data_IF_312485981320
#
_entry.id   IF_312485981320
#
_cell.length_a   1.000
_cell.length_b   1.000
_cell.length_c   1.000
_cell.angle_alpha   90.00
_cell.angle_beta   90.00
_cell.angle_gamma   90.00
#
_symmetry.space_group_name_H-M   'P 1'
#
loop_
_entity.id
_entity.type
_entity.pdbx_description
1 polymer ?
#
# COMPACT_ATOMS: atom_id res chain seq x y z
N UNK A 1 5.08 18.20 42.14
CA UNK A 1 6.60 17.64 41.93
C UNK A 1 5.96 16.48 40.59
N UNK A 2 5.34 17.43 39.54
CA UNK A 2 5.48 16.08 38.33
C UNK A 2 6.73 15.90 37.57
N UNK A 3 7.06 14.66 37.76
CA UNK A 3 8.58 14.57 36.95
C UNK A 3 8.11 14.17 35.60
N UNK A 4 8.75 15.14 34.73
CA UNK A 4 8.79 14.77 33.06
C UNK A 4 9.64 13.91 32.75
N UNK A 5 9.53 12.68 32.56
CA UNK A 5 10.13 11.49 31.99
C UNK A 5 11.02 12.11 30.57
N UNK A 6 11.87 12.24 31.27
CA UNK A 6 13.31 12.44 29.94
C UNK A 6 12.71 11.00 28.91
N UNK A 7 12.11 11.75 27.57
CA UNK A 7 12.32 11.62 26.37
C UNK A 7 13.96 11.15 25.77
N UNK A 8 14.40 9.78 25.92
CA UNK A 8 15.45 9.42 25.45
C UNK A 8 15.57 9.56 24.00
N UNK A 9 16.15 10.40 23.01
CA UNK A 9 16.25 10.28 21.70
C UNK A 9 16.84 8.80 21.86
N UNK A 10 16.09 8.03 20.49
CA UNK A 10 16.31 6.77 19.73
C UNK A 10 17.14 7.57 18.47
N UNK A 11 18.07 7.35 18.33
CA UNK A 11 18.95 7.25 17.03
C UNK A 11 18.83 6.50 16.05
N UNK A 12 17.84 6.40 15.19
CA UNK A 12 17.65 5.09 14.36
C UNK A 12 18.69 5.37 12.96
N UNK A 13 19.41 4.37 12.72
CA UNK A 13 20.42 4.52 12.11
C UNK A 13 20.14 3.41 10.45
N UNK A 14 20.40 4.47 9.61
CA UNK A 14 19.96 3.97 8.43
C UNK A 14 21.41 2.80 7.65
N UNK A 15 22.64 2.93 8.24
CA UNK A 15 24.09 2.26 8.01
C UNK A 15 23.19 0.88 7.64
N UNK A 16 24.28 0.77 6.01
CA UNK A 16 24.40 -0.11 5.13
C UNK A 16 22.54 -1.14 5.08
N UNK A 17 21.58 0.21 4.89
CA UNK A 17 20.47 -0.13 4.26
C UNK A 17 20.43 0.00 2.65
N UNK A 18 19.34 -0.45 1.88
CA UNK A 18 19.39 -0.26 0.89
C UNK A 18 17.63 -0.50 0.92
N UNK A 19 17.36 0.77 -0.23
CA UNK A 19 15.85 0.50 -0.34
C UNK A 19 15.31 -0.77 -1.02
N UNK A 20 14.18 -1.17 -0.77
CA UNK A 20 13.34 -2.12 -1.64
C UNK A 20 13.38 -1.50 -3.25
N UNK A 21 13.47 -2.66 -4.00
CA UNK A 21 12.79 -2.59 -5.49
C UNK A 21 11.48 -2.52 -5.07
N UNK A 22 11.10 -1.18 -6.36
CA UNK A 22 9.77 -0.66 -6.79
C UNK A 22 8.67 -2.05 -7.43
N UNK A 23 7.91 -2.37 -6.78
CA UNK A 23 6.78 -3.00 -7.42
C UNK A 23 6.50 -2.73 -8.60
N UNK A 24 6.64 -4.00 -9.61
CA UNK A 24 6.38 -4.22 -11.29
C UNK A 24 4.75 -4.33 -10.93
N UNK A 25 3.53 -3.43 -11.34
CA UNK A 25 2.14 -3.97 -11.17
C UNK A 25 1.67 -4.33 -12.38
N UNK A 26 0.98 -5.64 -12.75
CA UNK A 26 -0.05 -5.96 -13.36
C UNK A 26 -1.19 -6.29 -13.22
N UNK A 27 -2.18 -5.84 -13.54
CA UNK A 27 -3.64 -5.97 -13.47
C UNK A 27 -4.13 -7.60 -14.21
N UNK A 28 -5.24 -8.05 -13.61
CA UNK A 28 -5.67 -8.96 -13.64
C UNK A 28 -7.03 -8.91 -13.91
N UNK A 29 -8.00 -9.23 -14.99
CA UNK A 29 -9.43 -9.55 -14.06
C UNK A 29 -9.71 -10.75 -15.44
N UNK A 30 -10.62 -11.73 -14.59
CA UNK A 30 -10.97 -12.80 -15.19
C UNK A 30 -9.63 -13.99 -15.67
N UNK A 31 -8.76 -13.90 -14.10
CA UNK A 31 -7.09 -14.42 -14.56
C UNK A 31 -6.37 -14.22 -15.83
N UNK A 32 -7.09 -12.93 -16.59
CA UNK A 32 -5.72 -12.84 -17.76
C UNK A 32 -5.55 -11.07 -17.69
N UNK A 33 -4.58 -11.06 -17.90
CA UNK A 33 -3.73 -9.63 -18.14
C UNK A 33 -4.57 -8.63 -18.40
N UNK A 34 -4.86 -7.32 -17.76
CA UNK A 34 -5.80 -6.42 -18.74
C UNK A 34 -4.72 -5.06 -18.89
N UNK A 35 -5.11 -4.03 -19.74
CA UNK A 35 -4.27 -3.12 -20.18
C UNK A 35 -4.95 -1.92 -18.76
N UNK A 36 -4.09 -1.15 -18.76
CA UNK A 36 -4.53 -0.23 -17.46
C UNK A 36 -5.77 0.70 -17.72
N UNK A 37 -5.96 1.02 -19.18
CA UNK A 37 -7.46 1.57 -19.31
C UNK A 37 -8.54 0.85 -20.28
N UNK A 38 -8.10 -0.34 -19.45
CA UNK A 38 -9.26 -1.34 -19.50
C UNK A 38 -10.05 -2.02 -18.65
N UNK A 39 -9.63 -1.68 -17.32
CA UNK A 39 -10.40 -2.02 -16.26
C UNK A 39 -12.11 -2.37 -16.40
N UNK A 40 -12.50 -3.34 -16.16
CA UNK A 40 -14.40 -3.29 -16.24
C UNK A 40 -14.37 -3.28 -15.18
N UNK A 41 -15.29 -2.52 -14.21
CA UNK A 41 -15.59 -2.00 -12.71
C UNK A 41 -16.88 -2.98 -12.80
N UNK A 42 -17.29 -4.01 -13.63
CA UNK A 42 -18.14 -4.72 -12.98
C UNK A 42 -17.21 -6.17 -12.60
N UNK A 43 -16.00 -6.06 -12.95
CA UNK A 43 -15.32 -7.35 -12.66
C UNK A 43 -14.44 -7.30 -11.24
N UNK A 44 -14.13 -8.12 -10.40
CA UNK A 44 -12.87 -8.32 -9.79
C UNK A 44 -11.83 -7.82 -10.37
N UNK A 45 -10.77 -6.70 -9.43
CA UNK A 45 -9.72 -6.60 -9.96
C UNK A 45 -8.59 -7.15 -8.94
N UNK A 46 -7.92 -7.98 -9.86
CA UNK A 46 -6.32 -8.46 -8.90
C UNK A 46 -5.60 -7.55 -9.74
N UNK A 47 -4.76 -6.40 -8.37
CA UNK A 47 -3.45 -6.10 -8.85
C UNK A 47 -2.94 -6.90 -7.92
N UNK A 48 -1.81 -7.13 -9.12
CA UNK A 48 -0.34 -8.38 -8.89
C UNK A 48 1.00 -7.73 -8.76
N UNK A 49 1.73 -8.17 -7.87
CA UNK A 49 3.31 -7.69 -8.60
C UNK A 49 4.69 -9.35 -8.04
N UNK A 50 5.75 -8.85 -8.09
CA UNK A 50 6.55 -9.94 -8.14
C UNK A 50 7.09 -10.08 -6.64
N UNK A 51 7.45 -11.00 -6.21
CA UNK A 51 7.47 -11.57 -4.75
C UNK A 51 8.33 -10.38 -4.58
N UNK A 52 7.84 -9.70 -3.12
CA UNK A 52 8.55 -8.76 -2.35
C UNK A 52 10.05 -9.79 -1.59
N UNK A 53 11.41 -9.61 -2.26
CA UNK A 53 12.41 -10.89 -1.75
C UNK A 53 13.23 -9.15 -0.95
N UNK A 54 13.09 -8.35 -0.79
CA UNK A 54 13.81 -7.67 0.52
C UNK A 54 13.33 -7.75 1.59
N UNK A 55 12.10 -8.06 1.73
CA UNK A 55 10.72 -8.05 2.99
C UNK A 55 11.29 -9.63 3.85
N UNK A 56 10.95 -9.35 5.29
CA UNK A 56 11.13 -10.14 6.17
C UNK A 56 10.03 -10.03 7.26
N UNK A 57 10.15 -11.20 8.04
CA UNK A 57 9.28 -11.24 9.30
C UNK A 57 10.35 -10.34 10.28
N UNK A 58 9.13 -9.99 11.46
CA UNK A 58 9.67 -9.20 12.32
C UNK A 58 10.67 -10.11 13.62
N UNK A 59 12.07 -9.74 13.67
CA UNK A 59 12.68 -10.76 14.77
C UNK A 59 11.92 -10.98 15.83
N UNK A 60 11.18 -9.77 16.29
CA UNK A 60 10.50 -9.22 17.45
C UNK A 60 9.07 -9.66 17.40
N UNK A 61 9.00 -10.39 15.87
CA UNK A 61 7.77 -10.76 16.17
C UNK A 61 5.99 -9.88 16.19
N UNK A 62 6.64 -8.48 16.49
CA UNK A 62 5.65 -7.48 16.58
C UNK A 62 5.22 -6.92 14.71
N UNK A 63 5.87 -6.78 13.57
CA UNK A 63 5.48 -6.34 12.52
C UNK A 63 6.25 -6.80 11.24
N UNK A 64 5.96 -7.98 11.06
CA UNK A 64 6.40 -8.09 9.33
C UNK A 64 6.60 -6.55 8.54
N UNK A 65 7.26 -7.13 7.55
CA UNK A 65 7.40 -5.72 6.50
C UNK A 65 6.29 -5.27 5.69
N UNK A 66 5.75 -4.47 5.51
CA UNK A 66 4.24 -4.42 4.89
C UNK A 66 5.18 -4.07 3.91
N UNK A 67 3.84 -4.58 2.87
CA UNK A 67 3.32 -4.01 1.40
C UNK A 67 1.87 -3.26 1.88
N UNK A 68 1.58 -2.26 1.19
CA UNK A 68 0.60 -0.88 1.04
C UNK A 68 0.32 -0.82 -0.60
N UNK A 69 -1.32 -1.05 -0.49
CA UNK A 69 -2.18 -0.69 -1.84
C UNK A 69 -2.84 0.07 -1.24
N UNK A 70 -2.74 1.59 -1.85
CA UNK A 70 -3.79 2.54 -1.76
C UNK A 70 -4.36 2.87 -3.22
N UNK A 71 -5.78 3.44 -3.42
CA UNK A 71 -6.39 3.65 -4.56
C UNK A 71 -7.30 5.13 -4.40
N UNK A 72 -6.80 5.99 -4.96
CA UNK A 72 -7.70 7.26 -4.57
C UNK A 72 -8.57 7.68 -6.17
N UNK A 73 -9.39 8.19 -6.06
CA UNK A 73 -10.03 9.09 -7.31
C UNK A 73 -10.14 10.33 -6.66
N UNK A 74 -10.39 11.30 -8.04
CA UNK A 74 -10.23 12.80 -7.37
C UNK A 74 -11.52 13.44 -6.51
N UNK A 75 -12.33 12.35 -6.37
CA UNK A 75 -13.38 13.01 -5.40
C UNK A 75 -13.07 12.56 -3.58
N UNK A 76 -12.28 11.25 -3.71
CA UNK A 76 -12.31 10.61 -2.78
C UNK A 76 -10.67 9.75 -2.55
N UNK A 77 -10.13 10.14 -1.48
CA UNK A 77 -9.04 9.52 -0.97
C UNK A 77 -8.97 8.04 -0.67
N UNK A 78 -8.64 7.32 -0.75
CA UNK A 78 -8.53 5.61 0.34
C UNK A 78 -9.85 5.47 -0.32
N UNK A 79 -10.34 5.52 -1.79
CA UNK A 79 -11.75 4.75 -2.31
C UNK A 79 -11.13 2.86 -1.78
N UNK A 80 -9.92 2.84 -2.38
CA UNK A 80 -9.70 1.48 -1.53
C UNK A 80 -8.20 1.66 -0.88
N UNK A 81 -7.86 1.12 0.41
CA UNK A 81 -6.69 0.24 0.94
C UNK A 81 -6.17 -1.00 1.03
N UNK A 82 -5.07 -1.26 1.42
CA UNK A 82 -4.86 -2.84 1.97
C UNK A 82 -4.59 -2.59 3.46
N UNK A 83 -4.90 -1.69 4.22
CA UNK A 83 -4.62 -1.74 5.62
C UNK A 83 -3.57 -1.03 6.04
N UNK A 84 -2.78 -0.74 7.02
CA UNK A 84 -2.07 -0.44 7.36
C UNK A 84 -1.76 -1.21 8.72
N UNK A 85 -0.38 -1.15 9.18
CA UNK A 85 0.08 -1.27 10.52
C UNK A 85 -0.32 -1.39 11.55
N UNK A 86 -0.91 -1.52 12.55
CA UNK A 86 -1.45 -1.05 14.04
C UNK A 86 -2.79 -1.29 13.33
N UNK A 87 -3.75 -1.24 12.36
CA UNK A 87 -4.98 -1.25 11.94
C UNK A 87 -6.26 -2.63 12.42
N UNK A 88 -7.29 -2.24 12.85
CA UNK A 88 -7.58 -3.38 13.61
C UNK A 88 -7.94 -4.34 12.41
N UNK A 89 -8.27 -4.15 11.14
CA UNK A 89 -8.55 -5.11 9.99
C UNK A 89 -6.87 -5.87 9.60
N UNK A 90 -6.03 -5.54 9.81
CA UNK A 90 -4.60 -6.21 9.61
C UNK A 90 -4.15 -5.31 8.42
N UNK A 91 -3.19 -5.99 7.82
CA UNK A 91 -2.39 -4.94 6.78
C UNK A 91 -1.87 -6.29 5.80
N UNK A 92 -1.67 -6.06 4.63
CA UNK A 92 -0.61 -6.90 4.01
C UNK A 92 1.48 -6.82 4.53
N UNK A 93 1.39 -8.30 4.47
CA UNK A 93 2.70 -8.72 4.82
C UNK A 93 3.68 -8.85 3.53
N UNK A 94 4.93 -8.72 3.61
CA UNK A 94 5.98 -9.10 2.44
C UNK A 94 5.56 -10.50 1.65
N UNK A 95 4.79 -10.98 2.41
CA UNK A 95 4.46 -12.27 1.63
C UNK A 95 3.57 -12.21 0.75
N UNK A 96 2.75 -11.28 0.73
CA UNK A 96 1.69 -11.10 -0.01
C UNK A 96 2.42 -10.89 -1.53
N UNK A 97 1.41 -11.33 -2.84
CA UNK A 97 2.00 -10.95 -3.79
C UNK A 97 0.72 -10.18 -5.09
N UNK A 98 -0.37 -10.57 -4.36
CA UNK A 98 -1.36 -9.56 -5.19
C UNK A 98 -2.17 -8.82 -3.78
N UNK A 99 -3.33 -8.22 -4.48
CA UNK A 99 -4.44 -7.36 -3.65
C UNK A 99 -5.92 -7.36 -4.74
N UNK A 100 -6.89 -7.56 -4.31
CA UNK A 100 -8.11 -8.30 -5.23
C UNK A 100 -9.08 -6.77 -4.57
N UNK A 101 -9.60 -6.29 -5.57
CA UNK A 101 -10.31 -5.18 -5.41
C UNK A 101 -12.07 -5.89 -5.99
N UNK A 102 -12.71 -5.81 -5.36
CA UNK A 102 -14.33 -6.48 -5.63
C UNK A 102 -14.70 -5.91 -6.61
N UNK A 103 -15.56 -6.36 -7.44
CA UNK A 103 -16.74 -6.02 -8.14
C UNK A 103 -17.11 -4.45 -8.32
N UNK A 104 -17.30 -3.90 -8.92
CA UNK A 104 -18.51 -2.65 -8.30
C UNK A 104 -18.11 -1.51 -7.40
N UNK A 105 -16.82 -1.58 -6.99
CA UNK A 105 -15.99 -0.36 -6.09
C UNK A 105 -15.75 0.46 -6.91
N UNK A 106 -15.80 0.37 -8.44
CA UNK A 106 -14.76 1.58 -9.24
C UNK A 106 -16.55 2.36 -10.13
N UNK A 107 -16.51 3.21 -10.22
CA UNK A 107 -17.52 4.13 -11.23
C UNK A 107 -16.99 3.73 -12.79
N UNK A 108 -18.02 3.28 -13.59
CA UNK A 108 -17.60 3.57 -15.02
C UNK A 108 -17.31 4.65 -15.07
N UNK A 109 -16.06 4.56 -16.88
CA UNK A 109 -15.60 5.65 -17.51
C UNK A 109 -14.72 6.34 -16.64
N UNK A 110 -14.35 6.25 -15.35
CA UNK A 110 -13.62 7.46 -14.48
C UNK A 110 -11.95 6.49 -14.44
N UNK A 111 -11.32 8.03 -13.84
CA UNK A 111 -9.21 7.67 -13.86
C UNK A 111 -9.40 7.43 -12.19
N UNK A 112 -8.21 6.81 -11.74
CA UNK A 112 -8.00 6.26 -10.58
C UNK A 112 -6.75 6.95 -10.24
N UNK A 113 -6.21 6.89 -9.56
CA UNK A 113 -4.38 7.07 -9.11
C UNK A 113 -4.49 6.09 -7.77
N UNK A 114 -3.29 5.36 -8.39
CA UNK A 114 -2.94 4.12 -7.22
C UNK A 114 -1.81 4.05 -7.18
N UNK A 115 -1.29 3.63 -6.02
CA UNK A 115 0.10 3.30 -5.72
C UNK A 115 0.46 1.90 -4.68
N UNK A 116 1.68 1.11 -5.21
CA UNK A 116 1.53 -0.49 -4.27
C UNK A 116 3.18 -0.09 -3.75
N UNK A 117 3.68 -0.03 -2.50
CA UNK A 117 4.52 0.70 -1.65
C UNK A 117 4.95 -0.77 -0.75
N UNK A 118 6.31 -1.13 -1.16
CA UNK A 118 7.24 -2.08 -0.72
C UNK A 118 7.76 -1.57 0.30
N UNK A 119 7.57 -1.76 1.79
CA UNK A 119 8.53 -0.91 2.92
C UNK A 119 9.18 -1.79 3.86
N UNK A 120 9.97 -2.11 4.18
CA UNK A 120 10.94 -2.30 5.51
C UNK A 120 11.24 -1.87 6.69
N UNK A 121 10.96 -2.25 7.82
CA UNK A 121 11.23 -1.97 8.78
C UNK A 121 12.99 -1.84 9.16
N UNK A 122 13.31 -0.91 9.28
CA UNK A 122 14.64 -0.36 9.95
C UNK A 122 15.31 -0.86 10.97
N UNK A 123 14.72 -0.74 12.18
CA UNK A 123 14.66 -0.77 13.35
C UNK A 123 13.21 -0.32 14.21
N UNK A 124 12.77 -0.51 14.96
CA UNK A 124 11.40 -1.18 16.12
C UNK A 124 11.92 -1.03 17.15
N UNK A 125 11.29 -0.17 18.02
CA UNK A 125 11.35 0.14 19.95
C UNK A 125 9.94 0.38 20.54
N UNK A 126 10.04 -0.40 21.55
CA UNK A 126 8.59 -0.80 22.16
C UNK A 126 9.06 0.03 23.36
N UNK A 127 10.42 0.30 23.98
CA UNK A 127 11.09 0.75 25.19
C UNK A 127 9.76 1.70 26.29
N UNK A 128 8.69 2.56 25.77
CA UNK A 128 8.26 3.40 26.05
C UNK A 128 6.62 3.54 26.42
N UNK A 129 6.19 2.01 25.81
CA UNK A 129 5.04 1.48 25.41
C UNK A 129 3.99 2.38 24.35
N UNK A 130 5.23 3.29 23.80
CA UNK A 130 4.69 3.59 22.25
C UNK A 130 5.08 3.47 20.97
N UNK A 131 5.17 2.42 20.21
CA UNK A 131 5.98 1.58 19.01
C UNK A 131 6.49 2.71 18.52
N UNK A 132 7.68 3.03 17.98
CA UNK A 132 8.35 3.76 17.19
C UNK A 132 9.04 3.04 16.28
N UNK A 133 9.35 3.14 15.10
CA UNK A 133 9.57 2.30 14.10
C UNK A 133 10.18 3.58 12.90
N UNK A 134 11.14 2.79 12.16
CA UNK A 134 11.79 3.98 10.74
C UNK A 134 11.48 2.60 9.76
N UNK A 135 11.16 3.56 8.60
CA UNK A 135 11.20 2.68 7.14
C UNK A 135 11.69 3.09 6.40
N UNK A 136 12.38 1.95 5.68
CA UNK A 136 12.66 2.72 3.85
C UNK A 136 12.09 1.83 2.93
N UNK A 137 11.14 3.08 2.06
CA UNK A 137 10.50 2.18 1.40
C UNK A 137 10.42 2.61 -0.02
N UNK A 138 9.74 1.76 -1.47
CA UNK A 138 9.77 2.59 -2.47
C UNK A 138 8.66 1.54 -3.27
N UNK A 139 7.78 3.00 -4.43
CA UNK A 139 6.63 3.05 -4.21
C UNK A 139 6.32 3.40 -5.48
N UNK A 140 5.79 2.46 -6.49
CA UNK A 140 5.10 2.60 -8.35
C UNK A 140 4.13 3.44 -8.27
N UNK A 141 3.57 4.36 -8.46
CA UNK A 141 2.14 4.93 -8.93
C UNK A 141 2.19 4.91 -10.12
N UNK A 142 0.70 5.14 -10.32
CA UNK A 142 0.43 4.79 -11.81
C UNK A 142 -1.55 5.13 -11.90
N UNK A 143 -1.64 5.65 -12.80
CA UNK A 143 -3.47 6.03 -13.29
C UNK A 143 -3.69 4.78 -14.02
N UNK A 144 -4.81 4.64 -13.70
CA UNK A 144 -5.82 3.49 -14.34
C UNK A 144 -7.12 4.00 -15.00
N UNK A 145 -8.15 3.59 -15.94
CA UNK A 145 -8.98 4.09 -16.60
C UNK A 145 -10.23 2.79 -16.50
N UNK A 146 -11.19 2.47 -15.89
CA UNK A 146 -12.39 2.10 -16.08
C UNK A 146 -13.25 2.26 -17.56
N UNK A 147 -13.40 0.95 -18.07
CA UNK A 147 -14.64 1.03 -19.13
C UNK A 147 -15.74 1.48 -18.93
N UNK A 148 -16.49 2.23 -19.92
CA UNK A 148 -17.48 3.33 -19.48
C UNK A 148 -17.83 3.89 -19.90
N UNK A 149 -18.82 5.18 -20.29
CA UNK A 149 -18.96 6.56 -20.59
C UNK A 149 -18.45 7.44 -19.76
N UNK A 150 -17.33 7.98 -19.95
CA UNK A 150 -16.96 9.38 -18.84
C UNK A 150 -18.20 10.29 -18.80
N UNK A 151 -17.99 10.57 -17.34
CA UNK A 151 -18.91 11.58 -17.29
C UNK A 151 -18.03 12.85 -16.90
N UNK A 152 -18.37 13.96 -18.08
CA UNK A 152 -17.49 15.04 -17.89
C UNK A 152 -17.01 16.11 -16.73
N UNK A 153 -18.61 15.89 -16.06
CA UNK A 153 -18.92 16.40 -14.96
C UNK A 153 -17.62 15.75 -13.45
N UNK A 154 -17.19 14.86 -13.84
CA UNK A 154 -16.23 13.86 -12.67
C UNK A 154 -15.66 14.53 -12.22
N UNK A 155 -14.70 14.71 -11.35
CA UNK A 155 -13.14 15.85 -10.93
C UNK A 155 -14.18 17.39 -10.92
N UNK A 156 -14.66 17.45 -11.09
CA UNK A 156 -14.85 19.19 -11.71
C UNK A 156 -16.00 20.08 -10.25
N UNK A 157 -15.43 19.64 -9.08
CA UNK A 157 -15.58 20.16 -8.07
C UNK A 157 -14.57 20.94 -7.43
#
# INVERSE_FOLDING_TARGET
>A
NTSVSEVKDSVVSYKDRTFPVHPVIIFKQDNKKIAIDAVDPNKELIITWPKFKEGNADQKGLLDDPIFVAIDSCMVEDVVHSGRPFEKNGYLTYRASQYAVPATTFEPGQTYSMYVEHAIFTDTHDETGIPAFATLASSTYMDFMTLGLVDPNYCQN
#
